data_IF_466344145430
#
_entry.id   IF_466344145430
#
_cell.length_a   1.000
_cell.length_b   1.000
_cell.length_c   1.000
_cell.angle_alpha   90.00
_cell.angle_beta   90.00
_cell.angle_gamma   90.00
#
_symmetry.space_group_name_H-M   'P 1'
#
loop_
_entity.id
_entity.type
_entity.pdbx_description
1 polymer ?
#
# COMPACT_ATOMS: atom_id res chain seq x y z
N UNK A 1 6.38 -13.23 17.69
CA UNK A 1 5.35 -13.83 16.60
C UNK A 1 4.10 -12.70 17.20
N UNK A 2 2.98 -12.08 16.32
CA UNK A 2 2.16 -11.38 16.24
C UNK A 2 1.28 -12.29 16.25
N UNK A 3 0.35 -12.49 17.32
CA UNK A 3 -0.42 -13.73 16.99
C UNK A 3 -1.62 -13.10 16.27
N UNK A 4 -2.07 -13.57 14.86
CA UNK A 4 -3.45 -13.59 14.22
C UNK A 4 -4.72 -13.71 14.65
N UNK A 5 -5.35 -12.44 14.30
CA UNK A 5 -6.90 -13.13 14.93
C UNK A 5 -7.20 -14.39 14.51
N UNK A 6 -8.61 -14.34 15.30
CA UNK A 6 -8.60 -16.40 15.31
C UNK A 6 -9.57 -15.90 13.98
N UNK A 7 -10.38 -14.87 13.37
CA UNK A 7 -10.87 -15.03 12.37
C UNK A 7 -9.76 -14.42 10.85
N UNK A 8 -8.63 -14.42 10.97
CA UNK A 8 -7.60 -14.40 10.07
C UNK A 8 -7.63 -15.77 9.37
N UNK A 9 -7.40 -16.63 11.27
CA UNK A 9 -6.59 -18.22 10.85
C UNK A 9 -7.97 -19.16 10.44
N UNK A 10 -8.96 -18.78 10.73
CA UNK A 10 -10.24 -19.39 10.46
C UNK A 10 -10.36 -19.19 8.82
N UNK A 11 -10.16 -17.93 8.36
CA UNK A 11 -10.02 -17.99 6.57
C UNK A 11 -9.04 -18.75 5.83
N UNK A 12 -7.56 -18.83 6.57
CA UNK A 12 -6.52 -19.46 5.86
C UNK A 12 -6.61 -20.92 6.40
N UNK A 13 -7.22 -21.28 6.95
CA UNK A 13 -7.77 -22.90 7.13
C UNK A 13 -8.59 -23.31 6.23
N UNK A 14 -9.35 -22.36 5.78
CA UNK A 14 -10.56 -22.62 4.59
C UNK A 14 -10.09 -22.77 3.28
N UNK A 15 -9.26 -21.73 2.95
CA UNK A 15 -9.16 -21.09 1.87
C UNK A 15 -6.96 -21.78 1.34
N UNK A 16 -6.62 -21.85 2.38
CA UNK A 16 -4.95 -22.68 2.43
C UNK A 16 -5.65 -23.63 1.33
N UNK A 17 -6.24 -25.21 1.60
CA UNK A 17 -6.33 -26.29 0.88
C UNK A 17 -7.05 -26.01 -0.87
N UNK A 18 -7.64 -24.51 -0.97
CA UNK A 18 -7.97 -24.39 -2.14
C UNK A 18 -7.54 -24.13 -3.06
N UNK A 19 -5.80 -23.64 -2.28
CA UNK A 19 -4.78 -23.19 -3.55
C UNK A 19 -4.19 -24.54 -4.11
N UNK A 20 -3.46 -24.31 -4.89
CA UNK A 20 -2.31 -25.09 -6.27
C UNK A 20 -1.02 -25.03 -4.96
N UNK A 21 0.23 -25.61 -4.94
CA UNK A 21 1.04 -25.92 -4.10
C UNK A 21 2.35 -24.42 -4.64
N UNK A 22 2.12 -24.61 -5.87
CA UNK A 22 2.97 -23.42 -6.80
C UNK A 22 2.13 -22.21 -6.54
N UNK A 23 1.10 -21.67 -5.84
CA UNK A 23 0.73 -20.87 -5.88
C UNK A 23 0.80 -20.07 -4.03
N UNK A 24 0.94 -21.23 -3.38
CA UNK A 24 1.40 -20.84 -1.56
C UNK A 24 2.70 -20.96 -1.60
N UNK A 25 3.06 -21.32 -2.72
CA UNK A 25 5.16 -21.24 -2.64
C UNK A 25 5.21 -19.82 -2.85
N UNK A 26 4.71 -19.48 -4.16
CA UNK A 26 4.47 -18.20 -4.65
C UNK A 26 3.83 -17.02 -3.53
N UNK A 27 3.29 -17.36 -2.88
CA UNK A 27 2.55 -16.28 -1.85
C UNK A 27 4.18 -16.00 -0.73
N UNK A 28 4.13 -17.19 -0.31
CA UNK A 28 5.33 -17.15 0.84
C UNK A 28 6.70 -16.15 0.53
N UNK A 29 6.96 -16.77 -0.81
CA UNK A 29 8.01 -15.87 -1.33
C UNK A 29 8.24 -14.82 -1.81
N UNK A 30 6.54 -13.82 -2.04
CA UNK A 30 6.18 -12.64 -2.30
C UNK A 30 6.59 -11.86 -0.83
N UNK A 31 5.62 -12.77 0.21
CA UNK A 31 5.66 -11.91 1.68
C UNK A 31 6.53 -11.65 2.53
N UNK A 32 7.68 -12.69 1.60
CA UNK A 32 9.34 -12.47 3.04
C UNK A 32 9.57 -11.54 2.10
N UNK A 33 9.31 -10.61 1.12
CA UNK A 33 10.53 -9.54 0.24
C UNK A 33 9.18 -8.67 0.37
N UNK A 34 8.46 -8.68 1.66
CA UNK A 34 7.56 -7.53 1.93
C UNK A 34 8.46 -6.13 2.66
N UNK A 35 8.47 -5.13 2.64
CA UNK A 35 9.01 -4.41 3.41
C UNK A 35 8.24 -3.11 3.76
N UNK A 36 8.19 -2.55 5.11
CA UNK A 36 7.75 -1.23 5.40
C UNK A 36 9.10 -0.68 6.05
N UNK A 37 9.95 -0.82 5.72
CA UNK A 37 11.46 0.12 5.93
C UNK A 37 11.29 1.18 5.12
N UNK A 38 10.61 1.52 3.76
CA UNK A 38 10.33 2.34 2.44
C UNK A 38 9.03 2.84 2.71
N UNK A 39 8.47 3.54 2.46
CA UNK A 39 6.81 3.93 2.08
C UNK A 39 6.99 5.04 1.24
N UNK A 40 5.48 4.72 0.49
CA UNK A 40 5.05 5.99 -0.58
C UNK A 40 4.09 6.71 -0.10
N UNK A 41 4.54 8.15 -0.18
CA UNK A 41 3.73 8.86 -0.34
C UNK A 41 3.47 9.73 -1.62
N UNK A 42 1.78 9.73 -2.00
CA UNK A 42 1.79 10.46 -3.13
C UNK A 42 0.65 11.44 -2.73
N UNK A 43 1.12 12.62 -3.05
CA UNK A 43 0.52 14.15 -2.54
C UNK A 43 -0.28 14.63 -4.28
N UNK A 44 -1.25 14.54 -3.78
CA UNK A 44 -2.46 15.62 -5.08
C UNK A 44 -1.94 15.04 -6.33
N UNK A 45 -1.73 13.60 -7.27
CA UNK A 45 -1.73 13.21 -7.98
C UNK A 45 -2.68 13.55 -8.90
N UNK A 46 -2.90 14.32 -9.74
CA UNK A 46 -3.56 14.82 -10.59
C UNK A 46 -4.66 13.73 -11.57
N UNK A 47 -3.70 12.83 -12.15
CA UNK A 47 -3.96 11.72 -13.00
C UNK A 47 -3.97 10.07 -12.67
N UNK A 48 -5.22 9.81 -12.03
CA UNK A 48 -5.12 8.49 -11.57
C UNK A 48 -4.27 7.28 -12.00
N UNK A 49 -4.13 7.76 -13.40
CA UNK A 49 -3.57 6.89 -13.97
C UNK A 49 -2.01 6.78 -13.69
N UNK A 50 -1.21 7.79 -13.17
CA UNK A 50 -0.16 8.07 -12.63
C UNK A 50 0.32 7.21 -11.13
N UNK A 51 -0.80 7.24 -10.34
CA UNK A 51 -0.82 6.91 -9.51
C UNK A 51 -0.86 5.44 -8.99
N UNK A 52 -2.02 4.80 -10.27
CA UNK A 52 -2.02 3.51 -10.70
C UNK A 52 -0.64 2.98 -10.83
N UNK A 53 0.02 3.45 -11.73
CA UNK A 53 1.37 3.48 -11.63
C UNK A 53 2.58 3.33 -10.68
N UNK A 54 2.61 3.92 -10.32
CA UNK A 54 3.45 4.26 -8.74
C UNK A 54 2.91 3.22 -7.43
N UNK A 55 1.87 2.41 -7.87
CA UNK A 55 1.04 1.50 -7.08
C UNK A 55 1.77 -0.06 -7.19
N UNK A 56 1.57 0.06 -9.07
CA UNK A 56 2.85 -1.22 -9.32
C UNK A 56 3.68 -1.30 -9.36
N UNK A 57 4.57 0.15 -9.03
CA UNK A 57 6.12 -0.01 -8.99
C UNK A 57 6.50 -0.46 -7.66
N UNK A 58 5.50 0.32 -6.90
CA UNK A 58 5.30 -0.33 -5.18
C UNK A 58 5.61 -1.97 -4.87
N UNK A 59 4.59 -1.95 -5.90
CA UNK A 59 3.87 -3.64 -5.44
C UNK A 59 5.14 -4.57 -6.02
N UNK A 60 6.04 -4.22 -7.53
CA UNK A 60 6.91 -4.93 -7.81
C UNK A 60 8.40 -4.61 -7.22
N UNK A 61 8.18 -3.95 -6.08
CA UNK A 61 9.68 -3.68 -5.73
C UNK A 61 9.21 -3.97 -3.85
N UNK A 62 8.04 -4.35 -3.81
CA UNK A 62 7.87 -4.90 -2.54
C UNK A 62 7.34 -4.26 -0.97
N UNK A 63 7.63 -3.26 -1.73
CA UNK A 63 6.83 -2.08 -0.64
C UNK A 63 5.33 -2.04 -0.37
N UNK A 64 5.06 -2.03 1.13
CA UNK A 64 3.90 -2.25 1.46
C UNK A 64 2.85 -1.50 1.25
N UNK A 65 3.39 -0.31 2.06
CA UNK A 65 2.71 1.10 2.35
C UNK A 65 2.48 2.18 1.54
N UNK A 66 1.36 2.56 0.75
CA UNK A 66 1.23 3.81 -0.03
C UNK A 66 0.59 4.47 0.65
N UNK A 67 0.83 6.06 0.92
CA UNK A 67 0.02 6.64 1.59
C UNK A 67 -0.76 8.19 0.41
N UNK A 68 -1.46 8.51 0.13
CA UNK A 68 -2.36 9.11 -0.74
C UNK A 68 -3.07 10.19 0.13
N UNK A 69 -2.55 11.55 -0.04
CA UNK A 69 -3.19 12.46 0.26
C UNK A 69 -3.72 12.88 -0.90
N UNK A 70 -5.12 13.46 -0.59
CA UNK A 70 -6.12 13.25 -1.83
C UNK A 70 -6.90 15.19 -1.61
N UNK A 71 -6.48 15.92 -1.21
CA UNK A 71 -7.13 17.47 -0.86
C UNK A 71 -7.84 17.59 -2.20
N UNK A 72 -7.51 17.85 -3.71
CA UNK A 72 -8.22 17.97 -4.48
C UNK A 72 -8.23 17.14 -5.59
N UNK A 73 -7.19 16.04 -5.91
CA UNK A 73 -7.57 15.10 -6.73
C UNK A 73 -7.66 13.47 -5.60
N UNK A 74 -9.06 13.13 -6.13
CA UNK A 74 -9.66 12.12 -5.27
C UNK A 74 -9.23 11.13 -6.17
N UNK A 75 -8.26 9.99 -5.99
CA UNK A 75 -8.48 8.85 -6.68
C UNK A 75 -9.38 8.00 -6.99
N UNK A 76 -9.55 7.50 -8.56
CA UNK A 76 -10.79 6.70 -8.34
C UNK A 76 -10.02 5.09 -8.94
N UNK A 77 -10.57 3.83 -8.41
CA UNK A 77 -10.13 2.78 -8.60
C UNK A 77 -10.66 3.02 -10.17
N UNK A 78 -9.57 2.89 -11.12
CA UNK A 78 -9.57 2.41 -12.08
C UNK A 78 -8.77 0.95 -12.54
N UNK A 79 -9.76 -0.15 -12.71
CA UNK A 79 -9.02 -1.89 -12.61
C UNK A 79 -8.51 -2.30 -13.72
N UNK A 80 -8.20 -1.11 -14.83
CA UNK A 80 -7.93 -1.52 -15.77
C UNK A 80 -6.16 -1.23 -15.96
N UNK A 81 -6.00 -0.37 -15.08
CA UNK A 81 -4.55 0.65 -14.64
C UNK A 81 -3.76 -0.11 -13.87
N UNK A 82 -3.93 -0.53 -13.01
CA UNK A 82 -3.28 -0.62 -11.78
C UNK A 82 -3.23 -2.54 -11.86
N UNK A 83 -3.79 -3.11 -13.02
CA UNK A 83 -3.39 -4.63 -12.78
C UNK A 83 -3.88 -5.32 -11.92
N UNK A 84 -4.69 -4.81 -10.72
CA UNK A 84 -4.93 -5.67 -9.16
C UNK A 84 -3.76 -5.29 -8.40
N UNK A 85 -2.73 -4.37 -8.43
CA UNK A 85 -1.26 -3.70 -7.77
C UNK A 85 -2.12 -3.49 -6.07
N UNK A 86 -3.11 -2.88 -6.14
CA UNK A 86 -3.76 -2.40 -5.30
C UNK A 86 -4.37 -2.73 -4.51
N UNK A 87 -4.89 -4.02 -5.03
CA UNK A 87 -5.22 -5.11 -4.05
C UNK A 87 -4.02 -6.17 -2.93
N UNK A 88 -3.00 -5.79 -3.56
CA UNK A 88 -1.69 -6.11 -2.42
C UNK A 88 -0.55 -5.62 -1.81
N UNK A 89 -1.18 -4.13 -1.62
CA UNK A 89 -0.40 -2.66 -1.21
C UNK A 89 -2.02 -2.50 0.19
N UNK A 90 -1.44 -1.99 1.07
CA UNK A 90 -1.89 -1.45 1.97
C UNK A 90 -2.25 0.27 1.53
N UNK A 91 -3.23 0.53 1.26
CA UNK A 91 -3.63 2.13 1.32
C UNK A 91 -3.70 2.96 2.02
N UNK A 92 -3.37 3.88 2.60
CA UNK A 92 -4.06 4.88 3.79
C UNK A 92 -4.19 6.18 2.72
N UNK A 93 -5.44 6.51 2.85
CA UNK A 93 -6.13 7.73 2.26
C UNK A 93 -6.36 8.55 2.95
N UNK A 94 -5.97 9.87 3.32
CA UNK A 94 -5.53 11.10 3.94
C UNK A 94 -6.82 12.05 3.34
N UNK A 95 -8.44 11.68 3.92
CA UNK A 95 -9.23 12.97 3.28
C UNK A 95 -10.02 13.72 3.98
N UNK A 96 -10.01 13.05 5.42
CA UNK A 96 -10.62 13.89 6.26
C UNK A 96 -10.29 14.62 7.63
N UNK A 97 -8.78 15.25 7.07
CA UNK A 97 -8.14 15.77 8.20
C UNK A 97 -8.24 17.59 7.79
N UNK A 98 -8.39 18.44 8.66
CA UNK A 98 -8.21 20.01 8.16
C UNK A 98 -7.17 20.01 7.87
N UNK A 99 -6.00 19.53 7.98
CA UNK A 99 -4.65 19.53 7.55
C UNK A 99 -4.18 17.94 7.07
N UNK A 100 -4.33 17.30 6.14
CA UNK A 100 -4.12 15.96 5.19
C UNK A 100 -2.57 16.11 5.44
N UNK A 101 -1.67 16.80 5.24
CA UNK A 101 -0.65 16.72 4.53
C UNK A 101 0.47 16.86 6.00
N UNK A 102 0.01 18.02 6.70
CA UNK A 102 0.52 17.99 8.58
C UNK A 102 -0.08 16.36 9.23
N UNK A 103 -1.02 15.70 9.09
CA UNK A 103 -1.55 14.53 9.59
C UNK A 103 -1.02 13.44 9.23
N UNK A 104 -0.81 13.28 8.01
CA UNK A 104 0.41 12.18 7.28
C UNK A 104 1.80 12.27 7.52
N UNK A 105 2.36 13.45 7.27
CA UNK A 105 4.04 13.66 8.46
C UNK A 105 3.98 13.26 9.34
N UNK A 106 3.18 13.98 10.10
CA UNK A 106 3.18 14.16 11.55
C UNK A 106 2.99 12.18 12.08
N UNK A 107 2.19 11.50 11.38
CA UNK A 107 2.04 10.06 11.82
C UNK A 107 3.30 9.00 11.20
N UNK A 108 3.81 9.71 10.19
CA UNK A 108 4.99 9.05 9.19
C UNK A 108 6.39 9.52 10.47
N UNK A 109 6.11 10.68 11.03
CA UNK A 109 7.64 10.90 11.85
C UNK A 109 7.23 10.14 13.43
N UNK A 110 6.14 9.92 13.53
CA UNK A 110 5.84 9.33 14.96
C UNK A 110 6.22 7.93 14.60
N UNK A 111 6.10 7.26 13.46
CA UNK A 111 6.40 5.50 13.49
C UNK A 111 7.86 5.67 12.96
N UNK A 112 8.81 6.64 13.37
CA UNK A 112 10.16 6.85 12.90
C UNK A 112 10.35 7.07 11.30
N UNK A 113 10.16 7.44 10.80
CA UNK A 113 10.65 7.62 9.20
C UNK A 113 10.68 8.81 9.11
N UNK A 114 11.89 9.14 8.29
CA UNK A 114 12.64 10.19 7.49
C UNK A 114 11.64 10.17 6.19
N UNK A 115 11.35 11.77 6.56
CA UNK A 115 10.89 12.22 5.25
C UNK A 115 11.52 13.12 4.23
N UNK A 116 10.94 12.33 2.82
CA UNK A 116 12.38 12.76 1.79
C UNK A 116 10.72 13.25 0.85
N UNK A 117 11.60 14.34 -0.02
CA UNK A 117 10.78 14.80 -0.79
C UNK A 117 11.19 14.92 -2.04
N UNK A 118 10.69 14.66 -3.34
CA UNK A 118 11.15 14.79 -4.67
C UNK A 118 10.36 16.56 -4.82
N UNK A 119 11.45 17.34 -5.31
CA UNK A 119 11.23 18.61 -6.02
C UNK A 119 11.87 19.00 -7.06
N UNK A 120 10.90 19.62 -8.17
CA UNK A 120 11.60 19.85 -9.32
C UNK A 120 12.50 20.85 -9.62
N UNK A 121 12.82 22.10 -8.61
CA UNK A 121 13.55 22.73 -8.20
C UNK A 121 15.29 22.60 -8.40
#
# INVERSE_FOLDING_TARGET
MTKLSKNIQDCLDVLTPLLTQSRLEKFERVLEKRTRHVVMVLEDVYQSRNASAVMRSADGLGIQDVHMIESYNVWSKNQSVSKGASRWLTLHRHLDAADPHAAAIAKLRARGYRIVATSPH
#
